data_IF_009140092776
#
_entry.id   IF_009140092776
#
_cell.length_a   1.000
_cell.length_b   1.000
_cell.length_c   1.000
_cell.angle_alpha   90.00
_cell.angle_beta   90.00
_cell.angle_gamma   90.00
#
_symmetry.space_group_name_H-M   'P 1'
#
loop_
_entity.id
_entity.type
_entity.pdbx_description
1 polymer ?
#
# COMPACT_ATOMS: atom_id res chain seq x y z
N UNK A 1 -2.41 -5.59 -23.60
CA UNK A 1 -3.50 -6.28 -22.71
C UNK A 1 -5.04 -6.52 -23.19
N UNK A 2 -6.00 -7.23 -23.71
CA UNK A 2 -7.23 -7.04 -23.82
C UNK A 2 -7.78 -6.43 -22.93
N UNK A 3 -9.00 -6.20 -23.54
CA UNK A 3 -10.04 -4.82 -22.77
C UNK A 3 -10.41 -5.60 -21.43
N UNK A 4 -11.18 -6.89 -21.57
CA UNK A 4 -11.81 -8.01 -20.66
C UNK A 4 -10.95 -8.05 -19.39
N UNK A 5 -9.54 -8.26 -19.39
CA UNK A 5 -8.44 -9.06 -18.76
C UNK A 5 -8.43 -7.12 -17.78
N UNK A 6 -8.06 -6.40 -18.57
CA UNK A 6 -7.98 -5.09 -17.67
C UNK A 6 -9.28 -4.72 -17.02
N UNK A 7 -10.37 -4.80 -17.15
CA UNK A 7 -11.47 -4.82 -15.94
C UNK A 7 -11.03 -5.93 -15.26
N UNK A 8 -11.00 -7.47 -15.28
CA UNK A 8 -11.47 -8.09 -14.67
C UNK A 8 -9.84 -7.65 -13.10
N UNK A 9 -8.78 -7.38 -14.07
CA UNK A 9 -7.42 -6.54 -13.29
C UNK A 9 -7.99 -5.51 -11.99
N UNK A 10 -8.64 -4.76 -13.20
CA UNK A 10 -9.26 -3.20 -12.13
C UNK A 10 -9.90 -3.81 -11.45
N UNK A 11 -11.04 -4.74 -11.52
CA UNK A 11 -11.79 -4.91 -10.24
C UNK A 11 -11.28 -5.27 -9.21
N UNK A 12 -9.84 -6.20 -9.61
CA UNK A 12 -9.60 -7.10 -8.35
C UNK A 12 -8.76 -5.94 -7.83
N UNK A 13 -7.83 -4.85 -8.31
CA UNK A 13 -7.34 -3.93 -7.25
C UNK A 13 -8.03 -3.44 -6.53
N UNK A 14 -9.26 -2.39 -7.54
CA UNK A 14 -10.41 -1.64 -6.75
C UNK A 14 -11.04 -2.25 -5.19
N UNK A 15 -11.21 -4.13 -5.12
CA UNK A 15 -12.16 -4.61 -4.12
C UNK A 15 -10.95 -5.05 -3.11
N UNK A 16 -9.05 -5.53 -3.71
CA UNK A 16 -7.97 -5.55 -2.58
C UNK A 16 -7.11 -4.57 -2.49
N UNK A 17 -7.35 -3.87 -2.98
CA UNK A 17 -6.82 -2.16 -2.37
C UNK A 17 -7.30 -1.95 -0.81
N UNK A 18 -8.14 -1.91 -0.58
CA UNK A 18 -8.85 -1.50 0.55
C UNK A 18 -9.01 -2.26 1.75
N UNK A 19 -8.67 -3.61 1.35
CA UNK A 19 -8.62 -4.85 1.93
C UNK A 19 -7.35 -5.28 2.43
N UNK A 20 -7.00 -5.75 3.42
CA UNK A 20 -5.97 -6.22 3.93
C UNK A 20 -5.44 -7.31 3.85
N UNK A 21 -5.27 -7.79 2.08
CA UNK A 21 -5.23 -9.10 1.51
C UNK A 21 -3.82 -9.23 0.58
N UNK A 22 -3.62 -7.52 0.14
CA UNK A 22 -2.08 -7.50 -0.73
C UNK A 22 -2.79 -7.52 -1.91
N UNK A 23 -2.76 -6.26 -2.54
CA UNK A 23 -3.70 -5.80 -3.95
C UNK A 23 -2.22 -6.21 -5.13
N UNK A 24 -1.35 -6.02 -4.79
CA UNK A 24 0.22 -6.26 -5.50
C UNK A 24 0.19 -7.76 -5.87
N UNK A 25 -0.23 -8.60 -4.73
CA UNK A 25 0.03 -10.33 -4.63
C UNK A 25 -1.20 -10.31 -5.66
N UNK A 26 -2.23 -10.13 -5.72
CA UNK A 26 -3.46 -10.35 -6.42
C UNK A 26 -3.41 -10.17 -8.10
N UNK A 27 -2.95 -8.91 -8.24
CA UNK A 27 -2.62 -8.32 -9.41
C UNK A 27 -1.83 -9.17 -10.24
N UNK A 28 -0.57 -9.39 -9.59
CA UNK A 28 0.51 -10.54 -9.98
C UNK A 28 -0.19 -12.15 -10.29
N UNK A 29 -1.13 -12.24 -9.51
CA UNK A 29 -1.61 -14.12 -9.40
C UNK A 29 -2.36 -13.85 -10.62
N UNK A 30 -3.21 -12.79 -10.59
CA UNK A 30 -4.18 -12.50 -11.66
C UNK A 30 -3.79 -12.40 -13.60
N UNK A 31 -2.35 -11.95 -13.54
CA UNK A 31 -1.85 -11.87 -14.65
C UNK A 31 -1.44 -13.12 -15.03
N UNK A 32 -1.02 -14.19 -14.27
CA UNK A 32 -0.19 -15.46 -14.18
C UNK A 32 -1.69 -16.45 -14.57
N UNK A 33 -3.04 -16.13 -13.73
CA UNK A 33 -3.87 -16.81 -14.38
C UNK A 33 -4.84 -16.22 -15.62
N UNK A 34 -5.07 -15.26 -15.98
CA UNK A 34 -5.79 -14.92 -17.36
C UNK A 34 -4.45 -15.20 -18.52
N UNK A 35 -3.08 -15.46 -18.40
CA UNK A 35 -2.14 -15.82 -18.89
C UNK A 35 -1.77 -14.67 -20.30
N UNK A 36 -1.96 -13.55 -19.61
CA UNK A 36 -2.00 -11.89 -19.75
C UNK A 36 -0.70 -11.37 -19.24
N UNK A 37 0.41 -12.87 -19.00
CA UNK A 37 2.06 -11.75 -19.04
C UNK A 37 2.27 -10.60 -20.18
N UNK A 38 2.46 -9.46 -19.36
CA UNK A 38 2.01 -8.12 -20.41
C UNK A 38 3.83 -8.69 -20.69
N UNK A 39 3.99 -9.12 -22.23
CA UNK A 39 5.56 -9.50 -22.58
C UNK A 39 6.44 -8.22 -22.33
N UNK A 40 5.47 -7.29 -22.08
CA UNK A 40 6.23 -5.42 -22.35
C UNK A 40 6.35 -4.94 -20.58
N UNK A 41 7.48 -5.09 -20.29
CA UNK A 41 7.47 -4.53 -18.88
C UNK A 41 6.82 -2.99 -18.74
N UNK A 42 7.31 -2.28 -19.61
CA UNK A 42 6.66 -0.80 -19.24
C UNK A 42 5.03 -0.50 -19.35
N UNK A 43 4.26 -1.58 -20.74
CA UNK A 43 2.90 -1.54 -19.93
C UNK A 43 2.42 -2.23 -19.20
N UNK A 44 3.01 -3.00 -18.57
CA UNK A 44 2.98 -3.77 -17.23
C UNK A 44 3.33 -3.12 -16.09
N UNK A 45 4.17 -1.88 -16.19
CA UNK A 45 4.27 -0.71 -14.77
C UNK A 45 3.16 0.08 -15.17
N UNK A 46 2.68 0.33 -16.03
CA UNK A 46 1.51 1.66 -16.64
C UNK A 46 0.39 1.24 -16.38
N UNK A 47 -0.01 -0.40 -16.44
CA UNK A 47 -1.27 -0.33 -16.11
C UNK A 47 -1.12 -0.87 -14.77
N UNK A 48 -0.30 -0.98 -13.86
CA UNK A 48 -0.02 -1.09 -12.60
C UNK A 48 -0.31 0.48 -11.75
N UNK A 49 0.80 1.65 -12.19
CA UNK A 49 0.45 2.91 -12.00
C UNK A 49 -0.73 3.57 -12.25
N UNK A 50 -1.66 3.31 -13.19
CA UNK A 50 -3.03 3.63 -13.50
C UNK A 50 -4.13 3.21 -12.88
N UNK A 51 -4.24 1.60 -11.86
CA UNK A 51 -5.14 1.21 -10.84
C UNK A 51 -4.82 1.67 -9.46
N UNK A 52 -3.13 1.69 -8.98
CA UNK A 52 -3.15 2.51 -7.97
C UNK A 52 -3.45 4.00 -8.08
N UNK A 53 -3.28 4.49 -9.00
CA UNK A 53 -3.88 6.24 -9.00
C UNK A 53 -5.27 6.29 -8.98
N UNK A 54 -5.47 5.20 -9.75
CA UNK A 54 -7.57 5.55 -9.49
C UNK A 54 -7.89 4.99 -8.29
N UNK A 55 -7.02 3.88 -7.65
CA UNK A 55 -7.47 3.67 -6.15
C UNK A 55 -7.18 4.91 -5.48
N UNK A 56 -6.15 5.54 -5.39
CA UNK A 56 -6.05 6.76 -4.42
C UNK A 56 -6.63 7.64 -5.05
N UNK A 57 -7.75 8.07 -6.09
CA UNK A 57 -8.34 8.89 -6.25
C UNK A 57 -9.43 8.73 -5.66
N UNK A 58 -9.98 7.46 -5.70
CA UNK A 58 -11.06 6.83 -4.81
C UNK A 58 -11.00 7.23 -3.20
N UNK A 59 -9.66 7.09 -2.69
CA UNK A 59 -9.41 7.57 -1.23
C UNK A 59 -9.87 8.87 -1.35
N UNK A 60 -9.25 9.77 -1.99
CA UNK A 60 -9.64 11.08 -2.01
C UNK A 60 -10.61 11.42 -2.36
N UNK A 61 -11.51 11.25 -2.83
CA UNK A 61 -12.80 11.64 -3.18
C UNK A 61 -13.77 11.01 -1.63
N UNK A 62 -13.44 10.05 -1.17
CA UNK A 62 -13.85 9.51 -0.17
C UNK A 62 -13.40 10.14 1.32
N UNK A 63 -12.58 10.71 1.34
CA UNK A 63 -11.93 11.45 2.60
C UNK A 63 -11.77 12.64 2.27
N UNK A 64 -12.09 13.23 1.06
CA UNK A 64 -12.30 14.83 0.73
C UNK A 64 -12.56 15.93 2.01
N UNK A 65 -13.72 15.34 2.53
CA UNK A 65 -13.88 16.51 4.15
C UNK A 65 -12.27 16.31 5.21
N UNK A 66 -11.94 15.00 5.49
CA UNK A 66 -10.58 14.92 6.37
C UNK A 66 -9.67 15.68 5.69
N UNK A 67 -9.21 15.29 4.33
CA UNK A 67 -8.29 15.87 3.50
C UNK A 67 -8.58 17.38 3.72
N UNK A 68 -9.64 18.00 3.26
CA UNK A 68 -9.77 19.98 3.16
C UNK A 68 -9.10 20.16 4.34
N UNK A 69 -9.54 19.47 5.62
CA UNK A 69 -9.46 19.98 6.70
C UNK A 69 -7.98 20.17 7.45
N UNK A 70 -7.18 18.99 7.31
CA UNK A 70 -5.81 18.63 6.89
C UNK A 70 -5.12 19.94 6.48
N UNK A 71 -5.74 20.06 5.05
CA UNK A 71 -5.04 21.24 4.75
C UNK A 71 -5.17 22.84 5.55
N UNK A 72 -6.57 22.87 6.03
CA UNK A 72 -6.90 23.92 6.28
C UNK A 72 -5.70 24.22 7.72
N UNK A 73 -5.72 23.38 8.18
CA UNK A 73 -4.70 23.04 9.57
C UNK A 73 -3.43 23.50 9.39
N UNK A 74 -3.05 22.77 8.06
CA UNK A 74 -1.69 22.87 7.64
C UNK A 74 -1.22 24.49 7.35
N UNK A 75 -2.35 24.92 6.36
CA UNK A 75 -2.03 26.26 6.05
C UNK A 75 -2.49 27.52 6.96
N UNK A 76 -2.96 27.31 8.59
CA UNK A 76 -2.85 27.94 9.40
C UNK A 76 -1.38 28.38 9.60
N UNK A 77 -0.38 27.51 10.10
CA UNK A 77 0.90 27.72 10.01
C UNK A 77 0.75 27.75 11.84
N UNK A 78 0.28 27.55 12.58
CA UNK A 78 0.19 27.00 14.20
C UNK A 78 0.39 25.43 14.56
N UNK A 79 0.66 25.24 15.36
CA UNK A 79 1.18 24.02 16.52
C UNK A 79 0.10 23.59 17.06
N UNK A 80 -0.91 23.14 15.57
CA UNK A 80 -1.92 22.42 16.15
C UNK A 80 -2.34 20.99 15.67
N UNK A 81 -3.48 20.61 16.17
CA UNK A 81 -3.05 18.95 15.89
C UNK A 81 -3.34 18.58 14.67
N UNK A 82 -3.73 19.34 13.40
CA UNK A 82 -3.96 18.67 12.49
C UNK A 82 -2.58 19.25 11.76
N UNK A 83 -1.93 20.10 12.26
CA UNK A 83 -0.04 20.66 11.47
C UNK A 83 0.92 19.19 12.04
N UNK A 84 0.45 18.88 13.41
CA UNK A 84 1.25 17.76 13.96
C UNK A 84 0.99 16.22 13.27
N UNK A 85 -0.21 15.76 12.81
CA UNK A 85 -0.59 15.04 11.68
C UNK A 85 -0.09 15.08 10.88
N UNK A 86 0.05 16.19 10.16
CA UNK A 86 0.54 16.50 8.90
C UNK A 86 1.85 15.86 8.79
N UNK A 87 2.80 16.52 9.69
CA UNK A 87 3.61 16.39 9.82
C UNK A 87 4.11 14.72 10.29
N UNK A 88 3.59 14.24 10.88
CA UNK A 88 3.44 12.23 11.37
C UNK A 88 3.57 12.14 9.99
N UNK A 89 2.34 12.31 9.06
CA UNK A 89 2.47 11.50 7.68
C UNK A 89 3.63 11.89 6.92
N UNK A 90 4.46 13.23 6.97
CA UNK A 90 5.08 13.51 6.24
C UNK A 90 6.81 12.53 6.64
N UNK A 91 6.97 12.44 7.95
CA UNK A 91 7.71 11.14 8.98
C UNK A 91 7.48 10.16 8.53
N UNK A 92 6.07 9.59 8.46
CA UNK A 92 6.11 8.32 7.98
C UNK A 92 6.74 7.89 6.76
N UNK A 93 6.43 8.84 5.60
CA UNK A 93 7.22 8.62 4.21
C UNK A 93 8.60 8.43 4.16
N UNK A 94 9.50 8.81 4.97
CA UNK A 94 10.63 9.41 4.73
C UNK A 94 11.06 7.94 4.91
N UNK A 95 10.91 6.78 5.57
CA UNK A 95 11.68 5.18 4.90
C UNK A 95 10.80 4.42 3.95
N UNK A 96 10.12 4.74 3.61
CA UNK A 96 9.54 4.35 2.47
C UNK A 96 10.12 4.95 1.03
N UNK A 97 10.22 6.21 1.17
CA UNK A 97 10.70 7.26 0.02
C UNK A 97 12.40 6.69 -0.17
N UNK A 98 13.02 6.63 0.60
CA UNK A 98 14.86 5.78 0.92
C UNK A 98 14.70 4.71 0.60
N UNK A 99 13.78 3.66 0.65
CA UNK A 99 14.40 2.69 -0.02
C UNK A 99 13.79 1.93 -1.57
N UNK A 100 12.40 2.73 -1.96
CA UNK A 100 12.43 3.31 -3.18
C UNK A 100 13.57 4.02 -3.68
N UNK A 101 13.52 4.84 -3.50
CA UNK A 101 15.07 5.40 -4.45
C UNK A 101 16.31 4.38 -4.50
N UNK A 102 16.19 4.10 -3.40
CA UNK A 102 18.26 3.81 -3.13
C UNK A 102 17.99 2.32 -3.69
N UNK A 103 16.66 1.22 -3.86
CA UNK A 103 16.58 0.10 -3.87
C UNK A 103 15.56 0.04 -5.15
N UNK A 104 15.18 0.76 -5.73
CA UNK A 104 14.21 0.57 -7.25
C UNK A 104 14.72 -0.61 -7.82
N UNK A 105 15.77 -1.00 -8.33
CA UNK A 105 16.67 -2.16 -9.32
C UNK A 105 16.06 -3.18 -8.66
N UNK A 106 16.47 -3.53 -7.18
CA UNK A 106 16.38 -4.88 -6.77
C UNK A 106 14.70 -4.84 -6.15
N UNK A 107 13.98 -3.76 -5.78
CA UNK A 107 12.23 -4.33 -5.86
C UNK A 107 12.09 -4.90 -7.24
N UNK A 108 12.39 -4.07 -8.05
CA UNK A 108 11.87 -4.48 -9.50
C UNK A 108 12.26 -5.78 -10.22
N UNK A 109 13.38 -6.28 -9.77
CA UNK A 109 13.83 -8.04 -9.82
C UNK A 109 13.18 -8.66 -8.84
N UNK A 110 12.38 -8.41 -7.96
CA UNK A 110 11.70 -9.63 -7.22
C UNK A 110 10.33 -9.17 -7.67
N UNK A 111 9.68 -8.23 -8.47
CA UNK A 111 8.93 -8.70 -9.43
C UNK A 111 8.59 -9.41 -10.20
N UNK A 112 9.56 -9.41 -10.86
CA UNK A 112 10.00 -10.28 -12.41
C UNK A 112 9.97 -11.43 -12.60
N UNK A 113 8.70 -11.93 -12.30
CA UNK A 113 8.30 -13.95 -13.05
C UNK A 113 8.51 -14.80 -11.83
N UNK A 114 7.98 -14.09 -10.43
CA UNK A 114 8.77 -14.81 -9.35
C UNK A 114 7.27 -15.23 -8.86
N UNK A 115 6.50 -15.97 -9.42
CA UNK A 115 4.84 -16.10 -9.00
C UNK A 115 5.22 -16.86 -7.69
N UNK A 116 5.79 -17.72 -7.38
CA UNK A 116 5.94 -18.66 -6.34
C UNK A 116 6.60 -17.45 -5.47
N UNK A 117 6.97 -16.67 -5.17
CA UNK A 117 7.76 -15.72 -3.97
C UNK A 117 6.46 -14.87 -3.62
N UNK A 118 5.53 -14.13 -5.01
CA UNK A 118 4.08 -13.40 -4.26
C UNK A 118 3.28 -14.37 -3.93
N UNK A 119 3.23 -15.64 -4.21
CA UNK A 119 2.36 -16.35 -2.97
C UNK A 119 2.83 -17.15 -2.19
N UNK A 120 4.10 -16.97 -1.87
CA UNK A 120 4.85 -17.32 -0.34
C UNK A 120 4.45 -15.91 0.72
N UNK A 121 4.74 -15.16 0.25
CA UNK A 121 4.20 -13.67 0.76
C UNK A 121 2.88 -12.94 0.72
N UNK A 122 1.73 -13.90 0.37
CA UNK A 122 0.65 -13.76 0.61
C UNK A 122 0.15 -14.65 1.84
N UNK A 123 0.75 -15.92 1.93
CA UNK A 123 0.60 -16.86 2.76
C UNK A 123 1.12 -16.17 3.95
N UNK A 124 2.47 -15.50 4.10
CA UNK A 124 3.02 -14.89 5.35
C UNK A 124 1.77 -13.48 5.82
N UNK A 125 1.17 -12.79 4.65
CA UNK A 125 -0.08 -11.46 4.64
C UNK A 125 -0.78 -12.45 5.44
N UNK A 126 -1.23 -13.39 5.06
CA UNK A 126 -2.45 -14.48 5.76
C UNK A 126 -2.30 -14.41 7.15
N UNK A 127 -1.18 -15.16 7.14
CA UNK A 127 -0.41 -15.09 8.80
C UNK A 127 -0.39 -14.02 9.56
N UNK A 128 0.01 -12.96 9.10
CA UNK A 128 0.00 -11.73 9.27
C UNK A 128 -1.74 -11.14 9.77
N UNK A 129 -2.09 -11.41 9.19
CA UNK A 129 -3.71 -10.54 9.26
C UNK A 129 -4.26 -11.40 9.94
N UNK A 130 -4.09 -13.12 10.06
CA UNK A 130 -4.64 -13.85 11.59
C UNK A 130 -3.90 -13.32 12.83
N UNK A 131 -2.76 -13.20 12.48
CA UNK A 131 -2.37 -12.79 13.88
C UNK A 131 -3.11 -11.23 14.37
N UNK A 132 -3.13 -10.09 13.46
CA UNK A 132 -3.50 -8.81 13.91
C UNK A 132 -4.98 -8.92 14.42
N UNK A 133 -5.63 -9.75 13.92
CA UNK A 133 -6.97 -10.00 14.72
C UNK A 133 -7.00 -10.50 16.02
N UNK A 134 -6.22 -10.29 16.60
CA UNK A 134 -6.01 -10.96 18.00
C UNK A 134 -5.03 -9.38 19.05
N UNK A 135 -4.77 -8.24 17.93
CA UNK A 135 -4.42 -7.36 18.98
C UNK A 135 -5.42 -6.35 18.81
N UNK A 136 -5.57 -5.96 20.00
CA UNK A 136 -6.12 -5.12 21.36
C UNK A 136 -6.61 -4.04 20.00
N UNK A 137 -7.69 -3.46 20.08
CA UNK A 137 -8.19 -2.06 19.51
C UNK A 137 -7.73 -0.98 20.71
N UNK A 138 -6.89 -0.62 20.46
CA UNK A 138 -6.31 0.98 21.10
C UNK A 138 -6.99 1.53 20.18
N UNK A 139 -7.76 2.72 21.36
CA UNK A 139 -8.03 3.92 20.89
C UNK A 139 -6.99 5.00 20.62
N UNK A 140 -5.49 5.33 20.55
CA UNK A 140 -4.51 5.78 21.04
C UNK A 140 -4.61 6.32 19.76
N UNK A 141 -4.58 8.06 20.07
CA UNK A 141 -4.02 8.83 19.07
C UNK A 141 -2.96 8.36 18.26
N UNK A 142 -2.12 8.51 17.20
CA UNK A 142 -0.47 8.08 16.58
C UNK A 142 0.28 8.97 17.33
N UNK A 143 1.07 8.24 17.64
CA UNK A 143 2.11 9.20 17.94
C UNK A 143 3.49 9.19 17.28
N UNK A 144 4.15 9.86 17.37
CA UNK A 144 5.51 10.28 16.46
C UNK A 144 6.44 8.95 16.27
N UNK A 145 6.54 8.33 17.65
CA UNK A 145 7.08 6.86 17.15
C UNK A 145 6.31 6.07 16.28
N UNK A 146 4.72 5.99 16.49
CA UNK A 146 4.24 5.41 15.52
C UNK A 146 4.33 5.69 13.61
N UNK A 147 4.43 6.82 13.98
CA UNK A 147 4.89 7.28 12.71
C UNK A 147 5.94 6.95 12.27
N UNK A 148 7.18 6.43 12.77
CA UNK A 148 8.28 5.82 12.16
C UNK A 148 8.20 4.72 11.91
N UNK A 149 7.44 3.94 12.63
CA UNK A 149 7.03 2.45 12.61
C UNK A 149 6.52 2.18 11.44
N UNK A 150 5.00 2.98 11.32
CA UNK A 150 4.62 2.80 9.91
C UNK A 150 5.36 3.54 8.84
N UNK A 151 6.27 4.08 8.75
CA UNK A 151 6.80 3.98 7.36
C UNK A 151 8.19 3.03 7.43
N UNK A 152 8.52 2.57 8.36
CA UNK A 152 9.26 1.50 8.32
C UNK A 152 8.68 0.00 7.71
N UNK A 153 7.44 -0.37 8.10
CA UNK A 153 6.23 -1.05 8.01
C UNK A 153 5.77 -0.93 6.17
N UNK A 154 5.70 0.39 5.90
CA UNK A 154 5.84 0.91 4.23
C UNK A 154 6.82 0.66 3.66
N UNK A 155 7.98 0.93 4.26
CA UNK A 155 9.23 -0.12 3.65
C UNK A 155 9.29 -1.29 3.03
N UNK A 156 9.27 -2.06 4.73
CA UNK A 156 8.64 -3.56 4.37
C UNK A 156 7.99 -3.78 3.60
N UNK A 157 6.75 -3.03 2.86
CA UNK A 157 5.59 -3.81 2.50
C UNK A 157 5.65 -3.30 0.97
N UNK A 158 7.04 -2.79 0.77
CA UNK A 158 7.48 -2.81 -0.70
C UNK A 158 7.70 -4.19 -1.46
N UNK A 159 7.96 -5.17 -0.73
CA UNK A 159 8.40 -6.23 -1.25
C UNK A 159 6.92 -6.88 -1.37
N UNK A 160 7.09 -7.87 -2.70
CA UNK A 160 5.83 -8.43 -3.70
C UNK A 160 5.01 -9.21 -2.59
N UNK A 161 3.26 -9.04 -2.41
CA UNK A 161 2.64 -10.03 -1.98
C UNK A 161 2.48 -9.82 -0.52
N UNK A 162 3.56 -8.39 -0.11
CA UNK A 162 3.45 -7.96 1.22
C UNK A 162 2.11 -6.94 1.33
N UNK A 163 1.01 -7.63 2.09
CA UNK A 163 0.33 -6.07 2.54
C UNK A 163 0.65 -5.32 3.37
N UNK A 164 0.63 -3.94 2.64
CA UNK A 164 0.94 -2.29 3.57
C UNK A 164 -0.28 -2.43 4.61
N UNK A 165 -1.79 -2.15 4.99
CA UNK A 165 -2.27 -2.30 5.21
C UNK A 165 -2.47 -3.78 6.48
N UNK A 166 -2.02 -4.66 6.19
CA UNK A 166 -1.68 -5.68 7.32
C UNK A 166 -0.58 -5.04 8.31
N UNK A 167 0.43 -4.95 7.52
CA UNK A 167 1.54 -4.71 8.34
C UNK A 167 1.45 -3.46 9.01
N UNK A 168 0.75 -2.71 9.08
CA UNK A 168 0.33 -1.43 9.69
C UNK A 168 -0.70 -2.03 11.07
N UNK A 169 -1.73 -2.56 11.03
CA UNK A 169 -2.72 -3.09 11.60
C UNK A 169 -1.75 -3.81 12.92
N UNK A 170 -0.69 -4.92 12.52
CA UNK A 170 -0.34 -5.21 13.41
C UNK A 170 0.73 -4.62 14.20
N UNK A 171 1.33 -3.45 13.47
CA UNK A 171 2.99 -3.08 14.14
C UNK A 171 2.15 -1.76 15.15
N UNK A 172 1.40 -1.20 14.73
CA UNK A 172 0.34 -0.20 15.13
C UNK A 172 -0.61 -0.36 16.33
N UNK A 173 -1.58 -1.08 16.49
CA UNK A 173 -2.21 -1.82 16.84
C UNK A 173 -1.62 -2.42 18.56
N UNK A 174 -0.40 -1.99 18.98
CA UNK A 174 0.41 -2.27 19.77
C UNK A 174 0.99 -1.30 20.46
#
# INVERSE_FOLDING_TARGET
>A
MELVDAIILGVIQGLTEFLPVSSSGHIELGKAILDTQVQDPDENLLFTVLVHFATALSTIIVFRKDIFELFKGIFQFKWNEEFQFALKIVLSMIPAVIVGLFFEEQLEALFSGNVLLVGFMLIITGLLLFLAGKARDTNKNVSWKDAVIIGVSQAIAMLPGISRSVLLLVLVSY
#
